data_IF_586980623731
#
_entry.id   IF_586980623731
#
_cell.length_a   1.000
_cell.length_b   1.000
_cell.length_c   1.000
_cell.angle_alpha   90.00
_cell.angle_beta   90.00
_cell.angle_gamma   90.00
#
_symmetry.space_group_name_H-M   'P 1'
#
loop_
_entity.id
_entity.type
_entity.pdbx_description
1 polymer ?
#
# COMPACT_ATOMS: atom_id res chain seq x y z
N UNK A 1 40.00 -35.47 -20.61
CA UNK A 1 39.45 -34.67 -19.76
C UNK A 1 39.47 -33.42 -19.54
N UNK A 2 39.08 -32.62 -19.56
CA UNK A 2 38.68 -31.46 -19.55
C UNK A 2 38.30 -30.56 -18.67
N UNK A 3 39.24 -30.01 -17.70
CA UNK A 3 38.57 -29.21 -16.50
C UNK A 3 38.07 -28.26 -16.43
N UNK A 4 37.10 -27.67 -17.15
CA UNK A 4 36.58 -26.00 -16.82
C UNK A 4 37.02 -25.97 -15.38
N UNK A 5 37.94 -24.90 -15.23
CA UNK A 5 37.17 -23.72 -14.27
C UNK A 5 36.39 -22.72 -13.47
N UNK A 6 36.02 -23.34 -12.38
CA UNK A 6 35.01 -23.49 -11.72
C UNK A 6 34.86 -21.56 -10.87
N UNK A 7 35.57 -20.64 -11.45
CA UNK A 7 36.13 -19.72 -10.99
C UNK A 7 35.10 -18.28 -11.38
N UNK A 8 34.14 -18.41 -12.23
CA UNK A 8 33.35 -17.42 -13.10
C UNK A 8 32.03 -16.84 -12.35
N UNK A 9 31.66 -17.82 -11.48
CA UNK A 9 30.04 -17.51 -10.86
C UNK A 9 30.11 -16.65 -10.05
N UNK A 10 31.38 -16.29 -9.42
CA UNK A 10 31.07 -15.37 -8.04
C UNK A 10 30.89 -13.98 -8.24
N UNK A 11 31.51 -13.76 -9.29
CA UNK A 11 31.34 -12.13 -9.49
C UNK A 11 29.92 -11.63 -10.10
N UNK A 12 28.54 -12.26 -10.49
CA UNK A 12 27.57 -11.62 -10.81
C UNK A 12 26.56 -11.49 -9.97
N UNK A 13 26.89 -11.73 -8.59
CA UNK A 13 25.87 -11.67 -7.22
C UNK A 13 26.37 -10.08 -6.63
N UNK A 14 27.60 -8.99 -7.34
CA UNK A 14 27.70 -8.11 -6.21
C UNK A 14 26.62 -6.91 -7.26
N UNK A 15 26.41 -7.29 -8.27
CA UNK A 15 25.62 -6.00 -8.99
C UNK A 15 23.83 -5.63 -8.42
N UNK A 16 23.73 -6.43 -7.88
CA UNK A 16 21.93 -6.51 -7.03
C UNK A 16 22.10 -5.50 -5.47
N UNK A 17 23.37 -5.43 -4.47
CA UNK A 17 22.81 -4.88 -3.52
C UNK A 17 22.80 -3.54 -3.67
N UNK A 18 22.38 -2.92 -4.52
CA UNK A 18 21.43 -1.56 -4.16
C UNK A 18 20.05 -1.50 -3.81
N UNK A 19 19.90 -1.52 -2.19
CA UNK A 19 18.55 -1.63 -1.64
C UNK A 19 18.40 0.08 -0.92
N UNK A 20 17.48 0.48 -1.91
CA UNK A 20 16.66 2.26 -1.00
C UNK A 20 15.53 1.78 -0.34
N UNK A 21 15.78 2.02 0.88
CA UNK A 21 14.50 2.08 2.43
C UNK A 21 14.26 3.42 2.46
N UNK A 22 12.74 3.61 2.41
CA UNK A 22 12.52 4.81 2.92
C UNK A 22 10.91 4.57 3.64
N UNK A 23 10.51 5.30 4.59
CA UNK A 23 9.23 5.00 5.39
C UNK A 23 8.61 6.81 5.69
N UNK A 24 7.41 6.52 5.59
CA UNK A 24 6.75 7.59 5.97
C UNK A 24 5.29 7.38 6.78
N UNK A 25 5.31 8.73 7.47
CA UNK A 25 4.01 7.87 8.46
C UNK A 25 3.01 9.15 8.58
N UNK A 26 2.04 9.27 9.11
CA UNK A 26 0.65 9.50 8.80
C UNK A 26 0.22 9.21 10.33
N UNK A 27 -0.76 10.40 11.44
CA UNK A 27 -1.38 10.37 11.96
C UNK A 27 -3.17 10.15 11.74
N UNK A 28 -3.85 9.76 12.39
CA UNK A 28 -5.54 9.67 11.84
C UNK A 28 -6.32 9.69 13.09
N UNK A 29 -7.06 10.14 12.87
CA UNK A 29 -8.28 10.35 14.07
C UNK A 29 -9.04 9.21 14.06
N UNK A 30 -9.51 8.77 12.64
CA UNK A 30 -9.91 7.48 12.71
C UNK A 30 -9.45 6.34 13.53
N UNK A 31 -10.20 5.27 13.90
CA UNK A 31 -9.58 3.56 14.56
C UNK A 31 -8.74 2.96 14.18
N UNK A 32 -8.19 2.54 14.23
CA UNK A 32 -6.90 0.93 14.03
C UNK A 32 -7.40 0.44 12.89
N UNK A 33 -9.04 -0.27 13.92
CA UNK A 33 -10.39 -1.05 13.05
C UNK A 33 -10.57 -0.19 11.39
N UNK A 34 -10.90 1.40 11.47
CA UNK A 34 -11.01 1.85 10.18
C UNK A 34 -10.42 1.63 9.01
N UNK A 35 -9.10 1.97 9.77
CA UNK A 35 -7.96 2.26 8.77
C UNK A 35 -7.42 1.03 8.47
N UNK A 36 -7.50 -0.10 9.17
CA UNK A 36 -6.89 -1.25 9.14
C UNK A 36 -7.87 -2.03 7.53
N UNK A 37 -9.64 -1.91 7.97
CA UNK A 37 -10.63 -2.24 6.83
C UNK A 37 -10.25 -1.13 5.41
N UNK A 38 -10.10 0.28 5.33
CA UNK A 38 -9.76 0.65 4.67
C UNK A 38 -8.02 0.17 3.74
N UNK A 39 -7.42 -0.01 4.25
CA UNK A 39 -6.37 -0.71 3.80
C UNK A 39 -6.49 -2.35 3.26
N UNK A 40 -7.43 -2.83 3.49
CA UNK A 40 -7.95 -4.53 3.20
C UNK A 40 -8.69 -4.15 2.23
N UNK A 41 -8.96 -3.39 2.28
CA UNK A 41 -9.93 -3.13 0.54
C UNK A 41 -9.11 -2.86 -0.30
N UNK A 42 -8.63 -3.88 -0.92
CA UNK A 42 -8.03 -3.75 -2.24
C UNK A 42 -8.55 -3.59 -3.70
N UNK A 43 -9.92 -3.50 -3.63
CA UNK A 43 -11.23 -3.15 -4.65
C UNK A 43 -10.78 -1.67 -4.95
N UNK A 44 -10.59 -0.84 -3.64
CA UNK A 44 -10.42 0.75 -3.36
C UNK A 44 -9.39 1.26 -3.17
N UNK A 45 -8.84 1.20 -4.36
CA UNK A 45 -7.15 2.25 -4.93
C UNK A 45 -7.52 3.69 -4.75
N UNK A 46 -8.68 3.97 -4.82
CA UNK A 46 -9.38 5.39 -5.11
C UNK A 46 -8.55 6.81 -4.04
N UNK A 47 -8.24 6.08 -3.06
CA UNK A 47 -7.14 6.70 -2.11
C UNK A 47 -5.20 6.64 -2.59
N UNK A 48 -5.01 5.80 -3.31
CA UNK A 48 -3.62 5.40 -3.33
C UNK A 48 -3.00 6.18 -4.44
N UNK A 49 -2.18 7.16 -4.61
CA UNK A 49 -1.67 7.82 -5.28
C UNK A 49 -1.03 7.38 -6.41
N UNK A 50 -0.06 6.27 -6.39
CA UNK A 50 0.52 5.53 -7.26
C UNK A 50 -0.67 4.12 -8.41
N UNK A 51 -1.68 4.10 -7.77
CA UNK A 51 -2.60 3.11 -8.14
C UNK A 51 -3.66 3.71 -9.41
N UNK A 52 -4.43 3.47 -10.30
CA UNK A 52 -5.31 3.42 -10.73
C UNK A 52 -6.36 2.80 -10.72
N UNK A 53 -6.50 1.11 -10.65
CA UNK A 53 -7.43 0.58 -10.56
C UNK A 53 -6.48 -0.91 -10.15
N UNK A 54 -7.59 -1.57 -9.53
CA UNK A 54 -7.13 -3.34 -9.89
C UNK A 54 -8.03 -4.37 -9.88
N UNK A 55 -7.67 -5.66 -10.20
CA UNK A 55 -8.36 -6.31 -10.63
C UNK A 55 -9.07 -7.08 -9.71
N UNK A 56 -9.28 -6.64 -8.22
CA UNK A 56 -9.48 -7.30 -7.23
C UNK A 56 -11.34 -7.09 -7.06
N UNK A 57 -11.70 -7.91 -6.71
CA UNK A 57 -13.59 -8.13 -6.92
C UNK A 57 -13.11 -7.49 -5.57
N UNK A 58 -14.68 -6.61 -5.32
CA UNK A 58 -15.26 -6.24 -4.39
C UNK A 58 -15.29 -7.14 -3.02
N UNK A 59 -14.89 -6.79 -1.83
CA UNK A 59 -15.18 -7.65 -0.86
C UNK A 59 -14.04 -9.25 -1.01
N UNK A 60 -13.26 -9.00 -1.53
CA UNK A 60 -12.00 -10.05 -1.18
C UNK A 60 -11.06 -9.29 -0.20
N UNK A 61 -10.90 -10.12 0.72
CA UNK A 61 -10.02 -9.60 1.84
C UNK A 61 -8.44 -10.54 1.52
N UNK A 62 -7.72 -9.10 1.64
CA UNK A 62 -6.13 -9.73 1.47
C UNK A 62 -5.87 -11.12 2.46
N UNK A 63 -4.82 -11.83 1.62
CA UNK A 63 -4.47 -13.06 2.22
C UNK A 63 -2.74 -13.15 1.92
N UNK A 64 -2.02 -13.71 2.47
CA UNK A 64 -0.97 -14.19 2.09
C UNK A 64 -1.06 -15.22 0.99
N UNK A 65 -0.15 -15.00 0.07
CA UNK A 65 -0.55 -15.55 -1.23
C UNK A 65 -1.34 -15.77 -2.57
N UNK A 66 -2.16 -14.23 -1.83
CA UNK A 66 -3.08 -13.37 -3.20
C UNK A 66 -2.04 -12.60 -4.15
N UNK A 67 -2.17 -13.26 -5.46
CA UNK A 67 -1.66 -12.47 -6.36
C UNK A 67 -2.88 -11.31 -7.21
N UNK A 68 -2.83 -10.44 -7.69
CA UNK A 68 -3.46 -9.64 -7.99
C UNK A 68 -2.65 -8.86 -9.01
N UNK A 69 -3.41 -7.96 -9.80
CA UNK A 69 -3.21 -6.94 -11.24
C UNK A 69 -3.19 -5.76 -10.52
N UNK A 70 -2.47 -4.89 -10.84
CA UNK A 70 -3.12 -3.31 -10.31
C UNK A 70 -2.30 -2.61 -11.51
N UNK A 71 -3.01 -1.34 -12.05
CA UNK A 71 -2.52 -0.64 -13.04
C UNK A 71 -1.91 0.70 -12.20
N UNK A 72 -0.73 1.30 -12.63
CA UNK A 72 -0.33 2.74 -12.09
C UNK A 72 -1.00 4.04 -12.68
N UNK A 73 -0.83 5.01 -12.04
CA UNK A 73 -1.38 6.23 -12.55
C UNK A 73 -0.21 6.54 -13.26
N UNK A 74 1.25 6.65 -12.82
CA UNK A 74 2.34 7.37 -13.61
C UNK A 74 2.26 6.87 -15.13
N UNK A 75 2.51 5.64 -14.99
CA UNK A 75 2.93 4.69 -16.54
C UNK A 75 1.63 4.15 -16.79
N UNK A 76 0.42 3.70 -17.34
CA UNK A 76 -0.63 2.52 -17.73
C UNK A 76 -0.15 1.64 -17.44
N UNK A 77 0.81 0.90 -16.85
CA UNK A 77 0.98 -0.82 -17.26
C UNK A 77 1.00 -1.05 -16.30
N UNK A 78 0.17 -2.37 -16.56
CA UNK A 78 -0.15 -3.72 -15.49
C UNK A 78 0.90 -4.15 -14.50
N UNK A 79 1.18 -3.95 -13.06
CA UNK A 79 1.54 -4.69 -12.39
C UNK A 79 1.54 -5.36 -11.47
N UNK A 80 2.07 -6.82 -11.16
CA UNK A 80 1.80 -7.72 -10.38
C UNK A 80 2.13 -7.49 -9.19
N UNK A 81 0.87 -7.32 -8.17
CA UNK A 81 1.25 -7.54 -6.83
C UNK A 81 0.73 -8.58 -6.05
N UNK A 82 2.18 -9.38 -5.18
CA UNK A 82 1.98 -10.39 -4.58
C UNK A 82 1.98 -10.21 -2.85
N UNK A 83 0.99 -10.41 -2.59
CA UNK A 83 0.57 -10.60 -0.92
C UNK A 83 1.49 -11.11 -0.14
N UNK A 84 2.64 -10.87 1.00
CA UNK A 84 3.99 -11.79 1.04
C UNK A 84 3.08 -12.04 2.92
N UNK A 85 2.63 -10.95 3.37
CA UNK A 85 2.55 -11.18 5.08
C UNK A 85 1.15 -10.40 5.26
N UNK A 86 0.34 -10.82 6.05
CA UNK A 86 -0.89 -10.38 6.60
C UNK A 86 -0.71 -10.21 7.95
N UNK A 87 -0.82 -8.84 9.33
CA UNK A 87 -0.76 -9.85 10.14
C UNK A 87 -2.16 -8.44 10.99
N UNK A 88 -3.75 -9.09 11.03
CA UNK A 88 -4.62 -8.16 11.21
C UNK A 88 -4.38 -7.33 11.77
N UNK A 89 -4.98 -6.07 11.37
CA UNK A 89 -4.59 -5.00 12.60
C UNK A 89 -3.44 -4.42 12.83
N UNK A 90 -2.57 -5.20 12.54
CA UNK A 90 -1.10 -4.29 12.43
C UNK A 90 -0.22 -4.11 11.36
N UNK A 91 -0.17 -4.99 10.51
CA UNK A 91 0.57 -5.44 9.33
C UNK A 91 0.50 -6.04 7.96
N UNK A 92 0.44 -5.33 6.93
CA UNK A 92 0.38 -5.86 5.61
C UNK A 92 1.79 -5.80 4.59
N UNK A 93 2.37 -6.60 4.59
CA UNK A 93 3.30 -6.50 3.48
C UNK A 93 3.13 -7.15 2.26
N UNK A 94 3.67 -6.56 0.84
CA UNK A 94 3.16 -6.63 -0.58
C UNK A 94 4.57 -6.58 -1.06
N UNK A 95 4.67 -7.58 -2.28
CA UNK A 95 5.99 -7.26 -3.03
C UNK A 95 5.38 -7.24 -4.37
N UNK A 96 5.90 -6.34 -5.05
CA UNK A 96 5.47 -5.89 -6.33
C UNK A 96 6.49 -6.03 -7.43
N UNK A 97 6.37 -6.79 -8.14
CA UNK A 97 7.03 -7.38 -9.46
C UNK A 97 7.17 -6.18 -11.13
N UNK A 98 7.73 -5.07 -10.88
CA UNK A 98 7.36 -3.89 -12.02
C UNK A 98 8.46 -4.77 -13.62
N UNK A 99 9.51 -5.14 -13.31
CA UNK A 99 10.54 -5.34 -14.39
C UNK A 99 11.53 -6.61 -14.16
N UNK A 100 11.88 -7.26 -14.38
CA UNK A 100 13.00 -8.53 -14.66
C UNK A 100 14.63 -7.23 -14.01
N UNK A 101 14.59 -7.81 -12.55
CA UNK A 101 15.92 -6.91 -12.16
C UNK A 101 15.42 -5.82 -11.11
N UNK A 102 14.32 -5.21 -10.76
CA UNK A 102 13.54 -4.13 -9.92
C UNK A 102 12.35 -4.98 -9.28
N UNK A 103 12.77 -4.92 -7.73
CA UNK A 103 11.45 -5.58 -6.74
C UNK A 103 11.88 -4.25 -5.92
N UNK A 104 10.16 -3.96 -5.87
CA UNK A 104 10.07 -3.23 -4.65
C UNK A 104 8.97 -4.16 -3.94
N UNK A 105 9.15 -3.70 -2.44
CA UNK A 105 8.69 -4.42 -1.46
C UNK A 105 8.25 -3.11 -0.27
N UNK A 106 6.81 -3.19 -0.63
CA UNK A 106 5.55 -2.11 0.10
C UNK A 106 5.50 -3.01 1.53
N UNK A 107 5.34 -2.21 2.76
CA UNK A 107 5.15 -2.42 3.75
C UNK A 107 4.01 -1.42 4.87
N UNK A 108 2.65 -1.82 5.21
CA UNK A 108 1.93 -0.93 5.65
C UNK A 108 1.91 -1.42 7.54
N UNK A 109 2.40 -0.56 8.22
CA UNK A 109 1.92 -1.26 10.08
C UNK A 109 1.01 0.07 10.67
N UNK A 110 0.00 -0.14 11.42
CA UNK A 110 -0.77 0.27 11.64
C UNK A 110 -0.43 0.24 12.85
N UNK A 111 -0.29 1.66 13.83
CA UNK A 111 -0.55 1.16 15.56
C UNK A 111 -1.46 2.09 16.23
N UNK A 112 -2.21 1.44 17.16
CA UNK A 112 -3.13 2.84 18.08
C UNK A 112 -1.84 4.00 18.75
N UNK A 113 -2.45 4.83 19.00
CA UNK A 113 -1.96 5.86 19.63
C UNK A 113 -2.77 6.93 20.42
N UNK A 114 -2.30 7.74 21.06
CA UNK A 114 -2.99 8.49 22.21
C UNK A 114 -4.30 9.25 21.39
N UNK A 115 -3.78 9.72 19.78
CA UNK A 115 -5.16 10.35 19.51
C UNK A 115 -5.66 10.11 17.71
N UNK A 116 -5.69 8.45 17.81
CA UNK A 116 -6.18 8.07 17.27
C UNK A 116 -5.23 6.66 17.02
N UNK A 117 -4.91 6.64 15.22
CA UNK A 117 -4.30 5.46 14.56
C UNK A 117 -3.08 5.84 14.27
N UNK A 118 -1.66 5.65 14.10
CA UNK A 118 -0.71 5.87 13.08
C UNK A 118 -0.43 4.79 11.78
N UNK A 119 -0.50 5.44 10.99
CA UNK A 119 0.34 4.06 10.10
C UNK A 119 1.53 4.76 9.30
N UNK A 120 2.60 3.74 9.01
CA UNK A 120 3.75 3.75 8.66
C UNK A 120 3.50 3.16 7.00
N UNK A 121 3.92 3.68 6.22
CA UNK A 121 4.39 3.51 4.94
C UNK A 121 5.72 3.27 4.59
N UNK A 122 6.27 1.91 4.49
CA UNK A 122 8.05 1.78 3.87
C UNK A 122 7.92 0.90 3.18
N UNK A 123 8.67 1.66 1.99
CA UNK A 123 8.88 1.13 0.43
C UNK A 123 10.00 0.76 0.39
N UNK A 124 11.12 -0.23 0.14
CA UNK A 124 12.06 -0.97 -0.15
C UNK A 124 12.41 -1.31 -1.77
N UNK A 125 12.96 -0.46 -2.60
CA UNK A 125 13.60 -0.86 -3.51
C UNK A 125 14.49 -1.46 -3.55
N UNK A 126 14.71 -3.09 -4.58
CA UNK A 126 15.84 -3.44 -4.92
C UNK A 126 15.93 -3.73 -6.40
N UNK A 127 17.28 -3.43 -6.38
CA UNK A 127 18.01 -3.38 -7.94
C UNK A 127 19.19 -2.26 -8.85
N UNK A 128 19.34 -2.17 -9.68
CA UNK A 128 19.96 -1.36 -10.53
C UNK A 128 19.54 0.20 -10.83
N UNK A 129 17.82 -0.31 -11.26
CA UNK A 129 17.33 0.69 -11.44
C UNK A 129 16.62 1.36 -10.55
N UNK A 130 16.78 1.36 -8.94
CA UNK A 130 16.10 1.61 -7.98
C UNK A 130 16.48 3.32 -7.81
N UNK A 131 17.36 3.63 -7.68
CA UNK A 131 17.62 5.45 -7.93
C UNK A 131 16.68 5.92 -9.01
N UNK A 132 16.46 5.34 -9.75
CA UNK A 132 15.66 6.30 -11.09
C UNK A 132 14.13 5.74 -10.86
N UNK A 133 13.88 4.78 -10.13
CA UNK A 133 12.82 4.56 -10.03
C UNK A 133 12.11 5.78 -9.23
N UNK A 134 13.18 5.35 -7.88
CA UNK A 134 12.67 6.12 -6.58
C UNK A 134 12.80 7.82 -7.10
N UNK A 135 13.56 8.47 -7.67
CA UNK A 135 13.35 9.61 -8.69
C UNK A 135 12.22 9.57 -8.72
N UNK A 136 11.21 9.05 -9.39
CA UNK A 136 9.62 8.99 -10.15
C UNK A 136 9.00 8.87 -8.96
N UNK A 137 8.71 7.60 -8.24
CA UNK A 137 8.00 7.58 -7.25
C UNK A 137 7.89 8.57 -6.11
N UNK A 138 8.83 9.06 -5.61
CA UNK A 138 9.05 9.65 -4.47
C UNK A 138 7.84 10.79 -4.53
N UNK A 139 7.78 12.04 -4.89
CA UNK A 139 6.34 12.53 -4.88
C UNK A 139 5.13 11.90 -4.28
N UNK A 140 5.13 10.92 -4.88
CA UNK A 140 3.51 10.14 -4.16
C UNK A 140 3.68 9.55 -3.45
N UNK A 141 5.14 8.84 -3.14
CA UNK A 141 5.21 7.66 -2.03
C UNK A 141 5.01 8.07 -1.04
N UNK A 142 5.54 9.69 -0.23
CA UNK A 142 5.35 10.58 0.69
C UNK A 142 3.82 10.63 0.81
N UNK A 143 3.01 10.73 -0.12
CA UNK A 143 1.55 11.14 -0.11
C UNK A 143 0.90 10.02 0.75
N UNK A 144 1.69 8.78 0.47
CA UNK A 144 0.42 7.11 0.25
C UNK A 144 -0.06 7.38 2.09
N UNK A 145 0.79 7.46 2.96
CA UNK A 145 0.38 7.52 3.97
C UNK A 145 -1.14 8.60 4.37
N UNK A 146 -0.28 9.55 4.24
CA UNK A 146 -1.25 10.90 4.67
C UNK A 146 -3.08 10.90 3.67
N UNK A 147 -2.63 10.26 2.49
CA UNK A 147 -3.85 9.90 1.92
C UNK A 147 -4.26 8.82 2.43
N UNK A 148 -3.96 7.71 3.14
CA UNK A 148 -4.73 6.46 3.79
C UNK A 148 -5.52 7.04 4.81
N UNK A 149 -4.65 7.79 5.43
CA UNK A 149 -4.92 8.50 6.82
C UNK A 149 -6.03 8.99 6.39
N UNK A 150 -6.01 9.79 5.64
CA UNK A 150 -7.50 10.81 5.54
C UNK A 150 -8.90 9.99 4.70
N UNK A 151 -8.80 9.06 4.07
CA UNK A 151 -9.84 8.44 3.44
C UNK A 151 -10.56 7.52 4.58
N UNK A 152 -9.46 6.95 5.22
CA UNK A 152 -10.22 5.97 6.86
C UNK A 152 -10.92 7.16 7.41
N UNK A 153 -10.65 8.71 7.77
CA UNK A 153 -11.33 9.31 8.26
C UNK A 153 -12.98 10.01 7.41
N UNK A 154 -12.43 9.53 6.12
CA UNK A 154 -13.58 10.36 5.60
C UNK A 154 -14.67 9.16 5.56
N UNK A 155 -14.07 8.13 5.17
CA UNK A 155 -15.29 6.59 5.67
C UNK A 155 -16.18 6.71 6.94
N UNK A 156 -15.15 7.01 8.18
CA UNK A 156 -15.75 7.53 9.95
C UNK A 156 -16.78 8.28 9.70
N UNK A 157 -16.90 9.25 8.98
CA UNK A 157 -17.90 10.65 9.06
C UNK A 157 -18.90 9.96 8.18
N UNK A 158 -19.02 9.67 6.95
CA UNK A 158 -19.79 9.10 6.12
C UNK A 158 -20.80 8.23 6.90
N UNK A 159 -20.38 7.22 7.99
CA UNK A 159 -21.08 6.57 8.65
C UNK A 159 -21.48 6.73 9.84
N UNK A 160 -20.70 8.01 10.40
CA UNK A 160 -22.12 8.73 11.37
C UNK A 160 -22.64 8.89 10.51
N UNK A 161 -22.48 9.66 9.29
CA UNK A 161 -23.77 10.92 9.07
C UNK A 161 -24.88 10.19 8.40
N UNK A 162 -24.47 8.96 8.23
CA UNK A 162 -25.52 8.14 7.72
C UNK A 162 -26.33 7.52 8.73
N UNK A 163 -26.26 7.39 9.86
CA UNK A 163 -27.25 6.82 11.12
C UNK A 163 -27.71 7.98 12.08
N UNK A 164 -27.32 9.05 11.04
CA UNK A 164 -28.61 10.58 11.73
C UNK A 164 -29.92 9.92 11.23
N UNK A 165 -30.86 9.25 12.24
CA UNK A 165 -32.25 9.07 12.01
C UNK A 165 -33.21 10.74 11.04
N UNK A 166 -34.21 10.63 10.30
CA UNK A 166 -34.29 12.31 9.49
C UNK A 166 -35.36 12.77 10.70
N UNK A 167 -34.67 14.05 11.04
CA UNK A 167 -35.37 14.86 11.69
C UNK A 167 -36.89 14.90 11.08
N UNK A 168 -37.63 14.39 11.77
CA UNK A 168 -39.03 14.84 11.53
C UNK A 168 -39.46 16.17 12.04
N UNK A 169 -39.33 16.96 10.72
CA UNK A 169 -40.31 17.99 11.19
C UNK A 169 -41.69 18.01 11.76
N UNK A 170 -41.60 18.09 12.91
CA UNK A 170 -43.34 18.05 13.54
C UNK A 170 -43.82 19.47 13.25
N UNK A 171 -44.71 19.50 11.99
CA UNK A 171 -45.28 20.83 11.38
C UNK A 171 -46.41 20.87 12.84
N UNK A 172 -46.27 21.78 13.79
CA UNK A 172 -47.15 22.14 14.43
C UNK A 172 -48.36 23.39 13.77
N UNK A 173 -49.25 22.60 13.41
CA UNK A 173 -50.04 23.76 12.68
C UNK A 173 -50.83 24.25 14.36
N UNK A 174 -50.96 25.50 14.04
CA UNK A 174 -52.44 26.23 14.95
C UNK A 174 -52.56 27.35 13.57
#
# INVERSE_FOLDING_TARGET
MIRFPSRLIRHQRRWFQCSLVRTYQAISAASVDDLWKKLMDLADVSWHPLLASTNVPQGLVAKPGLIYQAVTRLIPIPIQIFVERVRPGELLSVRILVFPGLEEQVTYQVRSTVCGACVSYSVTLRGWLSPLVWSLIQPHAARVATQLAQAAEQTTLQAVSGKLPPRKHSCLDF
#
